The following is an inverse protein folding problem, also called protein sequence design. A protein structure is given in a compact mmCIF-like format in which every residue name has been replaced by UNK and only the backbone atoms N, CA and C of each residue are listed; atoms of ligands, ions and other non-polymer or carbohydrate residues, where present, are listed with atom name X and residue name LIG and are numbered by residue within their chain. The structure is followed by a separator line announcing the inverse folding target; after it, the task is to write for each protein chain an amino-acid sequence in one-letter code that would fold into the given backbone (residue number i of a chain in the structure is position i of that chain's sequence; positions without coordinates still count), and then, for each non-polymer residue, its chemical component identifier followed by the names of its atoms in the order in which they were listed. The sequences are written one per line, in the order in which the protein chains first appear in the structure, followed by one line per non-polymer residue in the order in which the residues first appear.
data_IF_193127879291
#
_entry.id   IF_193127879291
#
_cell.length_a   1.000
_cell.length_b   1.000
_cell.length_c   1.000
_cell.angle_alpha   90.00
_cell.angle_beta   90.00
_cell.angle_gamma   90.00
#
_symmetry.space_group_name_H-M   'P 1'
#
loop_
_entity.id
_entity.type
_entity.pdbx_description
1 polymer ?
#
# COMPACT_ATOMS: atom_id res chain seq x y z
N UNK A 1 8.56 -3.37 -14.01
CA UNK A 1 6.94 -3.04 -14.28
C UNK A 1 6.63 -1.86 -13.29
N UNK A 2 6.13 -0.46 -12.96
CA UNK A 2 5.74 0.38 -11.78
C UNK A 2 3.83 0.30 -12.15
N UNK A 3 3.88 0.27 -10.77
CA UNK A 3 2.28 0.94 -10.16
C UNK A 3 1.67 2.71 -11.05
N UNK A 4 0.84 1.84 -11.61
CA UNK A 4 -0.13 2.75 -12.47
C UNK A 4 -1.63 2.78 -12.28
N UNK A 5 -2.35 4.17 -12.57
CA UNK A 5 -3.62 3.86 -13.06
C UNK A 5 -4.34 2.43 -13.45
N UNK A 6 -5.45 1.86 -12.67
CA UNK A 6 -5.91 0.68 -13.67
C UNK A 6 -5.00 -0.35 -13.24
N UNK A 7 -3.67 -0.42 -12.48
CA UNK A 7 -3.06 -1.71 -12.16
C UNK A 7 -3.93 -2.28 -11.13
N UNK A 8 -3.88 -3.76 -11.62
CA UNK A 8 -3.85 -5.09 -9.87
C UNK A 8 -2.53 -4.98 -9.67
N UNK A 9 -2.57 -4.13 -8.28
CA UNK A 9 -1.37 -4.23 -7.55
C UNK A 9 -1.85 -4.91 -5.95
N UNK A 10 -0.99 -6.41 -6.00
CA UNK A 10 -1.10 -7.21 -4.66
C UNK A 10 0.72 -6.30 -3.62
N UNK A 11 -0.15 -6.15 -2.45
CA UNK A 11 0.82 -5.50 -1.59
C UNK A 11 1.07 -6.27 -0.04
N UNK A 12 2.31 -6.16 0.58
CA UNK A 12 2.29 -5.89 2.44
C UNK A 12 2.28 -5.02 2.64
N UNK A 13 1.57 -4.43 3.48
CA UNK A 13 1.44 -3.52 4.34
C UNK A 13 1.25 -3.82 5.86
N UNK A 14 1.79 -2.63 6.75
CA UNK A 14 1.63 -3.22 7.85
C UNK A 14 0.89 -1.13 8.70
N UNK A 15 -0.09 -1.06 8.69
CA UNK A 15 -0.66 0.07 9.45
C UNK A 15 -0.32 0.59 11.00
N UNK A 16 0.41 1.79 11.25
CA UNK A 16 0.36 2.32 12.52
C UNK A 16 -0.12 3.19 13.00
N UNK A 17 -0.34 3.64 13.99
CA UNK A 17 -0.96 5.10 14.82
C UNK A 17 -0.28 5.69 15.21
N UNK A 18 -0.33 7.29 15.15
CA UNK A 18 1.16 8.15 16.16
C UNK A 18 1.54 7.64 17.18
N UNK A 19 1.42 6.56 17.99
CA UNK A 19 1.52 6.08 18.77
C UNK A 19 2.94 4.52 18.97
N UNK A 20 3.20 4.55 16.89
CA UNK A 20 3.74 3.24 16.73
C UNK A 20 2.99 1.98 17.05
N UNK A 21 1.82 2.39 17.31
CA UNK A 21 0.91 0.72 17.31
C UNK A 21 0.49 0.20 16.10
N UNK A 22 1.17 -1.04 15.91
CA UNK A 22 0.24 -2.08 14.94
C UNK A 22 -1.04 -1.83 15.31
N UNK A 23 -1.85 -1.14 13.87
CA UNK A 23 -3.14 -1.29 13.75
C UNK A 23 -3.61 -2.56 12.97
N UNK A 24 -3.19 -2.93 11.72
CA UNK A 24 -3.10 -3.53 11.20
C UNK A 24 -1.86 -3.87 10.24
N UNK A 25 -2.03 -5.81 10.15
CA UNK A 25 -0.52 -5.99 9.39
C UNK A 25 -1.15 -7.13 8.03
N UNK A 26 -0.79 -6.98 7.05
CA UNK A 26 -0.87 -8.31 6.26
C UNK A 26 0.28 -9.29 6.78
N UNK A 27 1.56 -9.17 7.21
CA UNK A 27 2.25 -9.79 7.71
C UNK A 27 2.26 -11.30 8.05
N UNK A 28 2.27 -12.24 7.70
CA UNK A 28 2.50 -13.66 7.97
C UNK A 28 0.73 -14.46 7.18
N UNK A 29 0.20 -13.35 6.54
CA UNK A 29 -0.65 -13.90 5.54
C UNK A 29 -1.07 -13.66 4.17
N UNK A 30 -1.50 -13.96 3.01
CA UNK A 30 -1.72 -13.21 1.91
C UNK A 30 -1.23 -11.34 1.64
N UNK A 31 -0.65 -11.44 0.30
CA UNK A 31 -0.61 -9.80 0.33
C UNK A 31 -2.20 -9.54 -0.04
N UNK A 32 -2.50 -8.00 -0.19
CA UNK A 32 -3.53 -7.62 -0.10
C UNK A 32 -3.68 -6.92 -1.53
N UNK A 33 -4.63 -7.61 -2.22
CA UNK A 33 -5.15 -6.70 -3.75
C UNK A 33 -5.82 -5.32 -3.96
N UNK A 34 -5.30 -4.63 -4.53
CA UNK A 34 -6.29 -3.02 -4.53
C UNK A 34 -5.88 -3.00 -6.31
N UNK A 35 -6.90 -2.15 -6.85
CA UNK A 35 -6.64 -1.44 -7.78
C UNK A 35 -6.26 -0.35 -8.11
N UNK A 36 -4.87 0.33 -8.35
CA UNK A 36 -4.82 1.63 -8.51
C UNK A 36 -5.44 3.04 -8.86
N UNK A 37 -5.91 3.38 -8.56
CA UNK A 37 -6.48 5.15 -8.94
C UNK A 37 -8.27 4.85 -8.94
N UNK A 38 -8.49 3.88 -7.80
CA UNK A 38 -9.99 3.65 -7.55
C UNK A 38 -10.65 4.01 -6.09
N UNK A 39 -9.75 4.33 -5.61
CA UNK A 39 -9.74 4.28 -4.04
C UNK A 39 -10.15 3.39 -3.06
N UNK A 40 -9.52 2.25 -3.45
CA UNK A 40 -9.80 1.06 -2.59
C UNK A 40 -8.77 1.11 -1.18
N UNK A 41 -7.71 2.14 -1.10
CA UNK A 41 -7.04 2.21 -0.03
C UNK A 41 -7.10 3.68 0.23
N UNK A 42 -6.48 3.83 1.71
CA UNK A 42 -6.16 5.32 1.73
C UNK A 42 -5.96 6.30 0.98
N UNK A 43 -6.36 7.24 0.35
CA UNK A 43 -5.92 7.91 -0.88
C UNK A 43 -4.43 9.04 -0.80
N UNK A 44 -3.88 8.89 0.59
CA UNK A 44 -2.34 9.04 0.46
C UNK A 44 -1.49 7.99 0.46
N UNK A 45 -2.05 7.19 0.95
CA UNK A 45 -1.14 5.39 0.38
C UNK A 45 -1.09 5.12 -1.13
N UNK A 46 -2.23 5.43 -1.15
CA UNK A 46 -2.58 5.44 -2.73
C UNK A 46 -2.04 5.88 -4.16
N UNK A 47 -1.44 7.27 -3.67
CA UNK A 47 -0.56 8.33 -4.19
C UNK A 47 0.52 7.75 -3.72
N UNK A 48 1.18 7.49 -2.72
CA UNK A 48 2.74 7.21 -2.51
C UNK A 48 2.95 5.94 -3.22
N UNK A 49 2.09 4.96 -3.44
CA UNK A 49 2.35 3.74 -4.59
C UNK A 49 2.44 3.84 -5.76
N UNK A 50 2.10 5.05 -6.32
CA UNK A 50 1.84 5.16 -7.82
C UNK A 50 3.64 5.96 -8.42
N UNK A 51 3.76 5.14 -9.37
CA UNK A 51 4.89 5.25 -9.79
C UNK A 51 6.06 4.16 -9.55
N UNK A 52 5.82 3.49 -8.01
CA UNK A 52 7.36 2.82 -7.57
C UNK A 52 6.95 1.47 -8.28
N UNK A 53 8.11 0.90 -8.33
CA UNK A 53 8.39 -0.59 -9.07
C UNK A 53 7.93 -1.86 -8.13
N UNK A 54 7.63 -2.93 -8.50
CA UNK A 54 7.44 -3.98 -7.80
C UNK A 54 8.64 -4.99 -7.09
N UNK A 55 8.63 -4.91 -6.10
CA UNK A 55 9.41 -5.29 -4.98
C UNK A 55 10.58 -4.12 -4.27
N UNK A 56 9.74 -2.97 -4.50
CA UNK A 56 9.98 -1.54 -3.52
C UNK A 56 9.07 -1.48 -2.48
N UNK A 57 9.39 -0.61 -1.22
CA UNK A 57 8.98 -0.96 0.03
C UNK A 57 9.31 0.63 0.05
N UNK A 58 8.32 0.96 0.92
CA UNK A 58 8.31 2.89 1.42
C UNK A 58 7.33 2.26 2.75
N UNK A 59 8.02 3.46 3.44
CA UNK A 59 6.91 4.03 4.74
C UNK A 59 6.66 5.38 4.19
N UNK A 60 5.38 5.51 4.49
CA UNK A 60 4.76 6.89 4.19
C UNK A 60 3.74 6.93 5.28
N UNK A 61 3.93 8.63 6.14
CA UNK A 61 2.80 8.82 6.93
C UNK A 61 2.20 9.88 6.37
N UNK A 62 0.70 9.60 6.44
CA UNK A 62 -0.51 10.89 5.95
C UNK A 62 -1.50 11.20 7.01
#
# INVERSE_FOLDING_TARGET
MTVKKDAVVEMHYTLKNDADDVIDSSQGKEPMPFIQGHGNIIPGLEKALEGMKVGESCDVSI
#
